data_IF_997258621963
#
_entry.id   IF_997258621963
#
_cell.length_a   1.000
_cell.length_b   1.000
_cell.length_c   1.000
_cell.angle_alpha   90.00
_cell.angle_beta   90.00
_cell.angle_gamma   90.00
#
_symmetry.space_group_name_H-M   'P 1'
#
loop_
_entity.id
_entity.type
_entity.pdbx_description
1 polymer ?
#
# COMPACT_ATOMS: atom_id res chain seq x y z
N UNK A 1 -33.63 3.18 -15.77
CA UNK A 1 -32.37 3.08 -14.89
C UNK A 1 -31.60 2.68 -15.76
N UNK A 2 -30.60 2.83 -16.85
CA UNK A 2 -29.63 2.21 -17.41
C UNK A 2 -28.40 1.83 -16.55
N UNK A 3 -28.26 0.48 -16.10
CA UNK A 3 -27.18 0.39 -15.89
C UNK A 3 -25.70 0.24 -16.58
N UNK A 4 -25.30 1.44 -16.67
CA UNK A 4 -23.93 1.26 -17.67
C UNK A 4 -23.16 0.77 -17.08
N UNK A 5 -22.35 -0.59 -17.53
CA UNK A 5 -21.46 -1.42 -17.11
C UNK A 5 -20.24 -1.04 -17.57
N UNK A 6 -19.27 -0.24 -16.17
CA UNK A 6 -18.31 0.75 -16.44
C UNK A 6 -17.28 -0.73 -17.22
N UNK A 7 -16.59 -0.54 -18.04
CA UNK A 7 -15.72 -1.21 -19.14
C UNK A 7 -14.13 -0.95 -18.83
N UNK A 8 -14.33 -0.19 -17.87
CA UNK A 8 -12.67 -0.05 -17.29
C UNK A 8 -11.74 -1.21 -17.49
N UNK A 9 -10.85 -1.75 -18.52
CA UNK A 9 -9.97 -2.53 -18.54
C UNK A 9 -8.71 -2.03 -18.06
N UNK A 10 -8.42 -2.45 -16.39
CA UNK A 10 -7.04 -2.23 -15.74
C UNK A 10 -6.43 -2.58 -16.55
N UNK A 11 -5.10 -2.68 -16.90
CA UNK A 11 -3.45 -2.81 -16.70
C UNK A 11 -3.12 -4.01 -15.97
N UNK A 12 -3.03 -5.47 -16.08
CA UNK A 12 -3.06 -6.86 -15.78
C UNK A 12 -1.51 -6.64 -14.10
N UNK A 13 -2.23 -7.12 -13.50
CA UNK A 13 -1.30 -6.84 -12.13
C UNK A 13 -0.06 -7.84 -12.51
N UNK A 14 1.32 -7.16 -12.05
CA UNK A 14 2.50 -7.85 -12.28
C UNK A 14 2.62 -8.94 -11.01
N UNK A 15 3.19 -10.20 -10.74
CA UNK A 15 3.08 -10.96 -9.55
C UNK A 15 4.28 -10.44 -9.44
N UNK A 16 4.97 -10.39 -7.73
CA UNK A 16 5.75 -10.16 -6.92
C UNK A 16 6.63 -10.98 -7.12
N UNK A 17 7.64 -10.46 -7.89
CA UNK A 17 9.26 -11.04 -8.68
C UNK A 17 9.94 -11.90 -7.31
N UNK A 18 9.62 -11.90 -5.82
CA UNK A 18 10.11 -12.52 -5.36
C UNK A 18 9.03 -12.50 -4.14
N UNK A 19 8.94 -13.78 -3.31
CA UNK A 19 8.17 -14.07 -1.84
C UNK A 19 9.00 -13.48 -0.86
N UNK A 20 9.76 -12.20 -0.56
CA UNK A 20 11.08 -11.91 0.21
C UNK A 20 10.71 -11.94 1.90
N UNK A 21 8.78 -12.20 2.02
CA UNK A 21 8.77 -12.60 3.62
C UNK A 21 9.40 -13.61 3.88
N UNK A 22 9.25 -14.70 2.81
CA UNK A 22 9.14 -16.30 3.25
C UNK A 22 11.15 -16.56 3.14
N UNK A 23 11.92 -15.68 2.94
CA UNK A 23 12.97 -15.19 2.84
C UNK A 23 13.56 -14.91 3.78
N UNK A 24 13.36 -14.17 4.06
CA UNK A 24 13.69 -12.87 5.07
C UNK A 24 12.22 -12.75 6.22
N UNK A 25 12.07 -13.62 7.00
CA UNK A 25 10.51 -13.32 7.67
C UNK A 25 10.82 -12.32 8.79
N UNK A 26 12.21 -12.63 9.29
CA UNK A 26 12.96 -11.46 10.40
C UNK A 26 12.98 -10.00 10.27
N UNK A 27 13.27 -10.05 9.13
CA UNK A 27 13.47 -8.73 8.21
C UNK A 27 11.64 -7.99 8.10
N UNK A 28 10.82 -9.11 7.99
CA UNK A 28 9.32 -8.27 7.58
C UNK A 28 8.80 -8.23 8.66
N UNK A 29 9.21 -8.66 10.31
CA UNK A 29 8.58 -8.69 11.35
C UNK A 29 9.09 -7.41 11.29
N UNK A 30 10.84 -6.86 11.45
CA UNK A 30 10.94 -5.58 12.05
C UNK A 30 10.33 -4.62 11.10
N UNK A 31 10.16 -4.65 9.93
CA UNK A 31 9.55 -3.79 9.15
C UNK A 31 8.07 -3.50 9.02
N UNK A 32 6.94 -4.78 10.34
CA UNK A 32 5.86 -4.29 10.98
C UNK A 32 5.91 -3.39 11.84
N UNK A 33 7.20 -3.73 12.93
CA UNK A 33 7.48 -3.13 14.03
C UNK A 33 7.25 -1.56 13.63
N UNK A 34 8.42 -1.37 12.83
CA UNK A 34 8.39 -0.21 12.78
C UNK A 34 7.35 0.52 12.08
N UNK A 35 6.51 -0.24 11.74
CA UNK A 35 4.94 0.37 11.35
C UNK A 35 4.48 1.04 12.40
N UNK A 36 4.41 -0.08 13.16
CA UNK A 36 3.56 0.43 14.90
C UNK A 36 3.79 1.47 15.22
N UNK A 37 5.49 1.49 15.49
CA UNK A 37 6.25 2.88 15.92
C UNK A 37 5.90 4.08 15.51
N UNK A 38 5.71 4.24 14.29
CA UNK A 38 5.27 5.15 13.26
C UNK A 38 4.43 5.89 13.12
N UNK A 39 2.95 4.77 14.01
CA UNK A 39 1.75 5.27 13.89
C UNK A 39 1.21 6.28 15.59
N UNK A 40 2.45 5.96 16.36
CA UNK A 40 2.40 6.93 17.58
C UNK A 40 2.09 7.99 17.73
N UNK A 41 0.98 8.72 17.75
CA UNK A 41 1.23 10.35 18.04
C UNK A 41 0.85 11.08 17.03
N UNK A 42 0.36 10.37 16.07
CA UNK A 42 -0.23 11.01 14.19
C UNK A 42 -1.99 10.43 14.26
N UNK A 43 -2.48 11.45 13.49
CA UNK A 43 -3.84 11.37 13.64
C UNK A 43 -4.09 10.27 12.51
N UNK A 44 -4.85 9.47 12.40
CA UNK A 44 -5.03 8.44 11.75
C UNK A 44 -4.88 8.27 9.96
N UNK A 45 -5.46 9.51 9.53
CA UNK A 45 -5.25 10.23 8.56
C UNK A 45 -4.80 10.75 7.59
N UNK A 46 -4.24 11.35 8.50
CA UNK A 46 -2.42 12.55 8.12
C UNK A 46 -1.94 11.46 8.10
N UNK A 47 -1.45 9.83 8.86
CA UNK A 47 -0.88 8.88 8.31
C UNK A 47 -0.85 8.29 7.00
N UNK A 48 -2.12 7.97 6.68
CA UNK A 48 -2.44 7.34 5.26
C UNK A 48 -2.05 8.46 4.57
N UNK A 49 -2.38 9.70 4.80
CA UNK A 49 -2.31 10.60 3.31
C UNK A 49 -0.36 11.19 3.44
N UNK A 50 0.70 10.67 4.53
CA UNK A 50 1.95 10.77 4.28
C UNK A 50 2.28 9.87 3.49
N UNK A 51 1.50 8.71 3.64
CA UNK A 51 2.06 7.24 3.18
C UNK A 51 1.33 7.09 1.52
N UNK A 52 0.43 7.91 1.57
CA UNK A 52 -0.04 7.89 -0.07
C UNK A 52 0.95 8.68 -0.54
N UNK A 53 1.32 9.97 -0.45
CA UNK A 53 2.28 11.02 -0.99
C UNK A 53 3.84 10.58 -1.04
N UNK A 54 4.15 9.63 0.56
CA UNK A 54 5.56 8.99 -0.09
C UNK A 54 5.51 7.83 -1.39
N UNK A 55 4.26 7.17 -1.47
CA UNK A 55 3.75 6.15 -2.65
C UNK A 55 4.27 6.37 -3.67
N UNK A 56 3.51 8.04 -4.09
CA UNK A 56 3.56 8.44 -5.53
C UNK A 56 5.01 9.10 -5.49
N UNK A 57 5.74 9.32 -4.73
CA UNK A 57 6.97 10.09 -5.29
C UNK A 57 8.03 8.58 -5.87
N UNK A 58 7.75 7.37 -4.73
CA UNK A 58 8.67 6.56 -4.87
C UNK A 58 7.92 5.74 -6.08
N UNK A 59 6.74 6.02 -6.69
CA UNK A 59 6.09 4.99 -8.12
C UNK A 59 5.81 3.93 -7.72
N UNK A 60 5.47 3.53 -5.96
CA UNK A 60 5.19 2.44 -5.82
C UNK A 60 3.48 2.14 -6.01
N UNK A 61 3.16 1.37 -7.21
CA UNK A 61 1.61 1.52 -7.71
C UNK A 61 1.39 0.45 -5.99
N UNK A 62 1.61 -0.06 -5.79
CA UNK A 62 1.26 -1.49 -4.77
C UNK A 62 1.31 -0.46 -3.67
N UNK A 63 2.20 0.08 -2.77
CA UNK A 63 1.77 0.85 -1.39
C UNK A 63 0.71 1.82 -1.99
N UNK A 64 0.75 2.48 -2.89
CA UNK A 64 -0.56 3.61 -3.26
C UNK A 64 -2.02 2.97 -3.84
N UNK A 65 -1.97 1.61 -4.23
CA UNK A 65 -3.24 1.33 -4.16
C UNK A 65 -3.84 0.87 -2.68
N UNK A 66 -2.90 0.02 -1.68
CA UNK A 66 -2.92 -0.59 -0.22
C UNK A 66 -3.72 1.09 0.23
N UNK A 67 -2.68 1.96 0.34
CA UNK A 67 -2.46 2.98 1.11
C UNK A 67 -4.06 3.78 0.94
N UNK A 68 -4.50 4.54 0.20
CA UNK A 68 -5.51 4.42 -0.80
C UNK A 68 -7.64 4.32 -0.32
N UNK A 69 -7.11 2.98 -0.11
CA UNK A 69 -7.97 2.09 0.86
C UNK A 69 -8.40 1.91 2.20
N UNK A 70 -7.43 2.77 2.45
CA UNK A 70 -7.17 2.74 4.24
C UNK A 70 -7.25 3.57 4.55
N UNK A 71 -7.39 4.91 3.51
CA UNK A 71 -7.52 6.17 4.12
C UNK A 71 -9.01 7.12 3.72
#
# INVERSE_FOLDING_TARGET
>A
MDTAQDTTAYAPEHPARLAWTEHAPEVYKAMVRLDIAARQGLDPRLLELVKIRASQLNHCAFCLDMHTKDA
#
